data_IF_907957859772
#
_entry.id   IF_907957859772
#
_cell.length_a   1.000
_cell.length_b   1.000
_cell.length_c   1.000
_cell.angle_alpha   90.00
_cell.angle_beta   90.00
_cell.angle_gamma   90.00
#
_symmetry.space_group_name_H-M   'P 1'
#
loop_
_entity.id
_entity.type
_entity.pdbx_description
1 polymer ?
#
# COMPACT_ATOMS: atom_id res chain seq x y z
N UNK A 1 -2.33 -19.70 10.90
CA UNK A 1 -2.82 -18.76 11.48
C UNK A 1 -1.28 -17.88 11.15
N UNK A 2 -2.13 -16.89 10.43
CA UNK A 2 -1.07 -15.57 10.28
C UNK A 2 -0.84 -14.91 11.23
N UNK A 3 0.33 -14.33 11.78
CA UNK A 3 1.47 -14.12 12.97
C UNK A 3 1.34 -12.01 12.77
N UNK A 4 0.50 -12.06 12.52
CA UNK A 4 0.10 -10.06 12.69
C UNK A 4 1.69 -9.93 14.06
N UNK A 5 2.63 -9.14 13.74
CA UNK A 5 3.65 -8.41 14.42
C UNK A 5 3.81 -7.31 14.57
N UNK A 6 3.92 -6.58 15.67
CA UNK A 6 4.08 -5.19 15.78
C UNK A 6 5.67 -5.05 15.92
N UNK A 7 6.21 -4.14 14.73
CA UNK A 7 7.37 -4.20 14.22
C UNK A 7 7.76 -2.65 14.80
N UNK A 8 7.35 -1.65 14.61
CA UNK A 8 6.97 -0.32 15.17
C UNK A 8 6.22 -0.03 15.85
N UNK A 9 6.17 0.76 17.29
CA UNK A 9 5.25 1.70 17.87
C UNK A 9 6.01 3.11 18.06
N UNK A 10 4.89 4.14 17.80
CA UNK A 10 5.09 5.46 17.93
C UNK A 10 4.33 6.22 19.07
N UNK A 11 3.74 7.62 19.29
CA UNK A 11 2.35 7.91 19.94
C UNK A 11 1.61 8.13 18.90
N UNK A 12 1.44 8.30 17.30
CA UNK A 12 1.00 8.68 16.55
C UNK A 12 0.77 7.30 15.72
N UNK A 13 1.09 6.16 15.74
CA UNK A 13 1.28 4.91 14.67
C UNK A 13 1.73 3.68 15.24
N UNK A 14 1.17 2.35 14.81
CA UNK A 14 1.75 0.90 15.24
C UNK A 14 1.86 0.59 13.55
N UNK A 15 2.78 0.43 13.28
CA UNK A 15 3.32 -0.48 12.04
C UNK A 15 3.21 -2.01 12.47
N UNK A 16 2.05 -2.64 11.76
CA UNK A 16 2.14 -4.33 11.95
C UNK A 16 3.28 -4.72 10.68
N UNK A 17 3.75 -6.03 10.62
CA UNK A 17 4.05 -6.65 9.80
C UNK A 17 3.39 -8.11 9.84
N UNK A 18 2.74 -8.51 8.79
CA UNK A 18 2.05 -9.63 8.50
C UNK A 18 2.83 -10.37 7.03
N UNK A 19 2.72 -11.94 6.37
CA UNK A 19 3.04 -12.23 5.44
C UNK A 19 2.02 -13.06 4.77
N UNK A 20 1.96 -12.35 3.41
CA UNK A 20 1.17 -13.17 2.41
C UNK A 20 1.92 -13.78 1.27
N UNK A 21 1.82 -15.45 1.09
CA UNK A 21 2.82 -15.71 0.24
C UNK A 21 3.98 -16.36 0.59
N UNK A 22 4.52 -15.68 2.30
CA UNK A 22 5.69 -16.00 2.41
C UNK A 22 6.62 -14.50 2.56
N UNK A 23 5.89 -13.70 1.31
CA UNK A 23 6.28 -12.02 1.43
C UNK A 23 6.02 -11.50 2.60
N UNK A 24 6.54 -10.36 3.11
CA UNK A 24 6.23 -9.42 3.98
C UNK A 24 5.85 -7.95 3.65
N UNK A 25 4.32 -8.24 4.32
CA UNK A 25 3.55 -6.87 4.03
C UNK A 25 3.36 -6.05 5.51
N UNK A 26 3.87 -4.99 5.42
CA UNK A 26 3.86 -3.99 6.01
C UNK A 26 2.48 -3.11 6.35
N UNK A 27 1.78 -2.75 7.25
CA UNK A 27 0.75 -1.58 7.60
C UNK A 27 0.69 -0.95 8.43
N UNK A 28 0.41 0.26 8.56
CA UNK A 28 0.59 1.58 9.35
C UNK A 28 -0.73 1.92 10.15
N UNK A 29 -1.12 1.47 11.32
CA UNK A 29 -2.38 2.07 11.87
C UNK A 29 -2.40 3.71 12.25
N UNK A 30 -2.65 4.44 11.96
CA UNK A 30 -2.47 5.83 12.29
C UNK A 30 -3.64 5.30 14.10
N UNK A 31 -3.13 6.10 15.34
CA UNK A 31 -3.50 6.22 16.52
C UNK A 31 -4.84 6.71 16.79
N UNK A 32 -4.67 8.02 15.81
CA UNK A 32 -5.80 8.87 16.42
C UNK A 32 -6.77 8.82 15.11
N UNK A 33 -7.04 8.42 14.16
CA UNK A 33 -7.73 7.97 13.56
C UNK A 33 -8.31 6.87 13.56
N UNK A 34 -7.51 5.85 13.65
CA UNK A 34 -7.64 4.01 13.61
C UNK A 34 -8.04 4.12 11.94
N UNK A 35 -6.89 4.93 11.02
CA UNK A 35 -6.96 4.55 9.40
C UNK A 35 -6.22 3.56 9.47
N UNK A 36 -6.44 2.41 8.75
CA UNK A 36 -5.10 1.62 8.53
C UNK A 36 -4.70 1.91 6.62
N UNK A 37 -3.20 2.13 6.33
CA UNK A 37 -2.87 2.12 5.66
C UNK A 37 -1.63 1.12 5.34
N UNK A 38 -1.56 0.25 3.81
CA UNK A 38 -0.63 -0.69 3.55
C UNK A 38 0.39 0.25 2.58
N UNK A 39 1.83 -0.87 3.07
CA UNK A 39 2.67 -0.40 2.29
C UNK A 39 2.69 -0.72 0.71
N UNK A 40 2.43 -0.10 -0.35
CA UNK A 40 2.17 -0.32 -1.60
C UNK A 40 3.32 -1.37 -2.16
N UNK A 41 4.46 -0.97 -2.22
CA UNK A 41 5.93 -1.37 -2.49
C UNK A 41 5.51 -3.45 -1.97
N UNK A 42 6.08 -3.24 -0.64
CA UNK A 42 5.30 -5.09 0.31
C UNK A 42 4.41 -5.29 -0.73
N UNK A 43 2.74 -4.67 -0.95
CA UNK A 43 1.84 -5.42 -1.95
C UNK A 43 2.03 -6.09 -3.62
N UNK A 44 2.97 -4.71 -4.18
CA UNK A 44 2.83 -5.36 -5.67
C UNK A 44 4.23 -6.61 -5.32
N UNK A 45 5.03 -6.47 -4.68
CA UNK A 45 5.95 -7.70 -4.51
C UNK A 45 5.59 -8.65 -4.15
N UNK A 46 4.05 -8.75 -3.39
CA UNK A 46 3.81 -10.39 -2.55
C UNK A 46 2.88 -10.37 -3.03
N UNK A 47 2.07 -9.78 -4.44
CA UNK A 47 1.31 -10.17 -5.93
C UNK A 47 2.39 -10.39 -6.95
N UNK A 48 3.45 -10.43 -6.63
CA UNK A 48 4.06 -10.83 -7.74
C UNK A 48 4.18 -9.58 -9.18
N UNK A 49 3.91 -8.39 -9.23
CA UNK A 49 3.39 -7.47 -10.08
C UNK A 49 4.59 -6.81 -10.39
N UNK A 50 5.48 -6.52 -8.99
CA UNK A 50 6.86 -5.46 -9.57
C UNK A 50 7.42 -5.47 -8.64
N UNK A 51 8.77 -5.05 -8.25
CA UNK A 51 9.70 -4.74 -7.12
C UNK A 51 9.69 -3.39 -6.41
N UNK A 52 8.69 -2.40 -6.92
CA UNK A 52 8.00 -1.43 -6.24
C UNK A 52 6.85 -0.72 -7.17
N UNK A 53 5.75 -0.59 -6.42
CA UNK A 53 4.50 0.45 -6.39
C UNK A 53 4.82 1.43 -7.86
N UNK A 54 6.75 2.00 -7.68
CA UNK A 54 6.48 2.96 -9.12
C UNK A 54 6.75 2.37 -10.20
N UNK A 55 7.73 0.69 -10.59
CA UNK A 55 7.51 0.10 -11.14
C UNK A 55 6.40 -0.31 -11.55
N UNK A 56 5.66 -1.03 -10.91
CA UNK A 56 4.35 -1.29 -11.02
C UNK A 56 3.33 -0.43 -11.83
N UNK A 57 3.31 1.01 -11.37
CA UNK A 57 2.80 2.07 -12.42
C UNK A 57 3.31 1.80 -13.66
N UNK A 58 4.83 2.07 -14.07
CA UNK A 58 5.01 1.47 -15.11
C UNK A 58 4.71 0.91 -16.37
N UNK A 59 4.16 -0.56 -16.03
CA UNK A 59 3.05 -1.63 -15.91
C UNK A 59 2.14 -0.91 -17.13
N UNK A 60 1.85 -1.74 -18.20
CA UNK A 60 0.02 -1.71 -18.82
C UNK A 60 -0.89 -1.59 -17.61
N UNK A 61 -0.55 -2.81 -16.82
CA UNK A 61 -1.50 -3.10 -15.69
C UNK A 61 -1.49 -1.91 -14.63
N UNK A 62 -0.47 -1.09 -14.06
CA UNK A 62 -0.43 -0.15 -13.82
C UNK A 62 -1.15 1.17 -14.15
N UNK A 63 -1.09 1.13 -15.80
CA UNK A 63 -1.60 2.31 -16.75
C UNK A 63 -3.18 2.41 -16.63
N UNK A 64 -3.90 1.13 -16.90
CA UNK A 64 -4.96 0.60 -16.72
C UNK A 64 -5.44 1.20 -15.45
N UNK A 65 -4.79 0.57 -14.07
CA UNK A 65 -5.40 1.37 -12.71
C UNK A 65 -5.55 2.74 -12.45
N UNK A 66 -4.42 3.45 -13.37
CA UNK A 66 -4.36 4.77 -12.88
C UNK A 66 -5.65 5.36 -13.55
N UNK A 67 -5.88 4.69 -14.78
CA UNK A 67 -7.02 5.39 -15.63
C UNK A 67 -8.14 5.09 -15.19
N UNK A 68 -8.87 3.90 -14.28
CA UNK A 68 -9.79 3.48 -13.75
C UNK A 68 -10.20 4.09 -12.43
N UNK A 69 -8.58 4.30 -12.01
CA UNK A 69 -9.04 5.77 -10.52
C UNK A 69 -9.58 6.98 -11.12
N UNK A 70 -8.52 7.31 -12.26
CA UNK A 70 -9.14 8.64 -12.96
C UNK A 70 -10.19 9.29 -13.02
N UNK A 71 -11.24 7.86 -13.57
CA UNK A 71 -12.59 7.93 -14.20
C UNK A 71 -13.69 8.09 -12.58
N UNK A 72 -13.11 6.95 -11.82
CA UNK A 72 -14.04 7.05 -10.73
C UNK A 72 -13.73 8.24 -9.35
N UNK A 73 -12.50 9.39 -9.82
CA UNK A 73 -12.14 10.14 -9.13
C UNK A 73 -11.61 11.84 -9.97
N UNK A 74 -12.46 11.71 -11.44
CA UNK A 74 -12.31 12.79 -11.89
C UNK A 74 -11.36 14.91 -11.30
N UNK A 75 -11.81 14.93 -10.81
CA UNK A 75 -11.37 16.03 -9.70
C UNK A 75 -10.65 15.97 -8.80
N UNK A 76 -10.15 14.72 -8.51
CA UNK A 76 -8.38 14.55 -7.32
C UNK A 76 -7.44 14.01 -8.34
N UNK A 77 -6.64 14.70 -8.50
CA UNK A 77 -5.15 14.03 -8.66
C UNK A 77 -4.60 13.16 -8.51
N UNK A 78 -4.26 12.20 -9.26
CA UNK A 78 -4.03 11.03 -8.54
C UNK A 78 -2.28 10.78 -8.08
N UNK A 79 -1.63 11.89 -8.71
CA UNK A 79 -0.34 12.08 -8.40
C UNK A 79 -0.53 13.76 -7.62
N UNK A 80 0.53 14.14 -6.61
CA UNK A 80 0.90 15.61 -6.45
C UNK A 80 0.02 16.08 -6.02
N UNK A 81 -1.07 15.90 -5.74
CA UNK A 81 -2.40 16.86 -4.85
C UNK A 81 -2.10 17.32 -4.01
N UNK A 82 -1.66 18.71 -4.12
CA UNK A 82 -2.17 19.97 -3.09
C UNK A 82 -3.61 20.93 -3.60
#
# INVERSE_FOLDING_TARGET
>A
MTKLTIVRETDQEIVFLDYFEDMPVHFTRNKMTGQITVNADDMVRAIGSADSFEEFLATDKGLDFINEWKNEHPNTPFFGGL
#
